data_IF_517900972154
#
_entry.id   IF_517900972154
#
_cell.length_a   1.000
_cell.length_b   1.000
_cell.length_c   1.000
_cell.angle_alpha   90.00
_cell.angle_beta   90.00
_cell.angle_gamma   90.00
#
_symmetry.space_group_name_H-M   'P 1'
#
loop_
_entity.id
_entity.type
_entity.pdbx_description
1 polymer ?
#
# COMPACT_ATOMS: atom_id res chain seq x y z
N UNK A 1 -18.90 19.48 -2.16
CA UNK A 1 -17.66 20.33 -1.70
C UNK A 1 -17.72 20.16 -0.24
N UNK A 2 -16.74 19.39 0.17
CA UNK A 2 -15.95 19.14 1.42
C UNK A 2 -14.93 19.97 1.58
N UNK A 3 -14.70 20.49 2.72
CA UNK A 3 -13.20 21.49 3.45
C UNK A 3 -12.92 20.34 4.44
N UNK A 4 -11.52 20.13 4.51
CA UNK A 4 -10.81 19.95 5.80
C UNK A 4 -10.46 20.77 6.48
N UNK A 5 -9.97 20.58 7.97
CA UNK A 5 -9.42 21.18 9.20
C UNK A 5 -8.38 22.32 8.50
N UNK A 6 -7.23 22.18 7.88
CA UNK A 6 -6.06 22.72 6.98
C UNK A 6 -6.74 23.70 5.93
N UNK A 7 -8.30 24.20 5.99
CA UNK A 7 -9.11 24.51 4.92
C UNK A 7 -8.90 24.10 3.34
N UNK A 8 -7.93 22.83 2.91
CA UNK A 8 -7.92 22.25 1.68
C UNK A 8 -9.34 21.95 0.96
N UNK A 9 -10.25 22.39 -0.06
CA UNK A 9 -11.06 21.73 -0.35
C UNK A 9 -11.13 21.04 -1.62
N UNK A 10 -12.09 19.96 -1.49
CA UNK A 10 -12.35 18.85 -2.42
C UNK A 10 -13.81 18.80 -2.81
N UNK A 11 -13.62 18.66 -4.43
CA UNK A 11 -14.88 19.12 -5.15
C UNK A 11 -14.86 17.59 -5.95
N UNK A 12 -16.41 17.04 -5.53
CA UNK A 12 -16.49 15.39 -6.32
C UNK A 12 -17.47 16.05 -7.37
N UNK A 13 -17.35 15.35 -8.55
CA UNK A 13 -18.63 16.00 -9.99
C UNK A 13 -18.72 14.17 -10.05
N UNK A 14 -20.03 14.38 -11.06
CA UNK A 14 -20.57 13.36 -11.79
C UNK A 14 -20.29 13.50 -13.31
N UNK A 15 -20.37 12.51 -13.84
CA UNK A 15 -20.75 12.53 -15.56
C UNK A 15 -22.03 13.13 -15.76
N UNK A 16 -22.34 13.81 -16.55
CA UNK A 16 -23.65 13.85 -16.96
C UNK A 16 -24.17 13.13 -18.25
N UNK A 17 -24.68 11.69 -18.16
CA UNK A 17 -24.92 11.31 -19.25
C UNK A 17 -26.28 11.28 -19.65
N UNK A 18 -26.24 13.00 -19.83
CA UNK A 18 -28.00 13.00 -20.18
C UNK A 18 -29.40 12.64 -19.82
N UNK A 19 -30.36 12.93 -20.55
CA UNK A 19 -31.72 12.61 -20.00
C UNK A 19 -32.09 10.98 -21.00
N UNK A 20 -32.36 10.21 -20.42
CA UNK A 20 -33.02 8.87 -21.41
C UNK A 20 -34.71 9.15 -21.48
N UNK A 21 -35.27 9.18 -22.03
CA UNK A 21 -36.72 8.74 -22.27
C UNK A 21 -36.95 7.26 -21.98
N UNK A 22 -37.99 7.23 -21.68
CA UNK A 22 -38.89 5.78 -21.30
C UNK A 22 -39.98 5.68 -22.16
N UNK A 23 -40.08 5.52 -23.05
CA UNK A 23 -41.57 5.63 -23.91
C UNK A 23 -41.65 3.55 -24.28
N UNK A 24 -42.94 3.01 -23.64
CA UNK A 24 -43.10 2.05 -24.29
C UNK A 24 -44.81 1.63 -24.27
N UNK A 25 -45.46 0.50 -24.61
CA UNK A 25 -46.54 0.12 -24.84
C UNK A 25 -46.82 -0.52 -23.29
N UNK A 26 -46.02 -0.44 -22.40
CA UNK A 26 -45.95 -1.52 -21.51
C UNK A 26 -46.48 -0.31 -19.74
N UNK A 27 -46.38 0.41 -20.22
CA UNK A 27 -45.91 2.02 -18.88
C UNK A 27 -47.20 3.32 -19.71
N UNK A 28 -47.71 3.43 -18.51
CA UNK A 28 -49.15 4.15 -18.94
C UNK A 28 -48.34 5.60 -19.31
N UNK A 29 -47.71 5.71 -18.27
CA UNK A 29 -46.93 7.62 -19.24
C UNK A 29 -45.33 7.49 -19.29
N UNK A 30 -44.70 8.33 -20.20
CA UNK A 30 -43.72 8.80 -20.80
C UNK A 30 -42.86 9.39 -19.10
N UNK A 31 -41.59 8.76 -18.83
CA UNK A 31 -41.12 9.74 -17.65
C UNK A 31 -39.47 9.63 -18.65
N UNK A 32 -38.97 11.48 -18.14
CA UNK A 32 -37.70 11.23 -18.43
C UNK A 32 -36.47 11.05 -17.35
N UNK A 33 -35.52 10.54 -17.12
CA UNK A 33 -34.56 10.32 -16.85
C UNK A 33 -33.39 10.97 -16.67
N UNK A 34 -33.23 12.17 -15.97
CA UNK A 34 -31.41 12.31 -15.58
C UNK A 34 -30.93 11.64 -15.56
N UNK A 35 -29.72 10.89 -16.25
CA UNK A 35 -28.62 9.85 -15.60
C UNK A 35 -27.60 10.47 -14.82
N UNK A 36 -26.80 10.25 -14.43
CA UNK A 36 -25.64 10.90 -13.77
C UNK A 36 -24.67 9.76 -13.86
N UNK A 37 -23.35 9.25 -14.28
CA UNK A 37 -22.16 8.31 -13.64
C UNK A 37 -21.95 8.37 -12.77
N UNK A 38 -20.72 7.95 -12.33
CA UNK A 38 -19.66 7.47 -10.98
C UNK A 38 -19.32 9.08 -10.43
N UNK A 39 -19.35 9.43 -9.22
CA UNK A 39 -19.15 10.47 -8.26
C UNK A 39 -17.72 10.16 -8.26
N UNK A 40 -17.06 11.01 -9.16
CA UNK A 40 -15.49 11.03 -8.91
C UNK A 40 -15.01 12.69 -8.51
N UNK A 41 -13.52 12.40 -7.73
CA UNK A 41 -12.67 13.96 -7.61
C UNK A 41 -12.29 14.27 -8.73
N UNK A 42 -12.75 15.20 -8.87
CA UNK A 42 -12.56 16.79 -9.84
C UNK A 42 -11.21 18.14 -9.49
N UNK A 43 -11.75 18.17 -8.42
CA UNK A 43 -10.74 19.32 -8.16
C UNK A 43 -10.41 19.35 -6.78
N UNK A 44 -9.00 19.63 -6.17
CA UNK A 44 -8.41 20.02 -5.28
C UNK A 44 -8.10 21.67 -4.89
N UNK A 45 -8.11 22.17 -3.88
CA UNK A 45 -7.53 23.33 -4.23
C UNK A 45 -7.34 23.66 -2.46
N UNK A 46 -5.95 23.79 -2.36
CA UNK A 46 -5.11 23.74 -0.82
C UNK A 46 -4.58 25.57 -0.90
N UNK A 47 -4.89 25.49 0.20
CA UNK A 47 -3.92 26.98 0.55
C UNK A 47 -2.56 27.19 0.08
N UNK A 48 -2.16 28.39 -0.48
CA UNK A 48 -2.38 29.71 -0.40
C UNK A 48 -3.33 29.86 -1.36
N UNK A 49 -3.63 29.12 -2.13
CA UNK A 49 -4.99 29.14 -3.55
C UNK A 49 -4.32 28.08 -4.49
N UNK A 50 -3.13 27.32 -4.28
CA UNK A 50 -3.55 26.33 -6.02
C UNK A 50 -4.17 25.24 -6.24
N UNK A 51 -4.43 24.87 -7.44
CA UNK A 51 -5.49 24.14 -7.51
C UNK A 51 -4.91 22.75 -8.41
N UNK A 52 -5.34 21.80 -7.95
CA UNK A 52 -5.15 20.28 -9.09
C UNK A 52 -6.43 20.22 -9.51
N UNK A 53 -6.17 19.92 -10.55
CA UNK A 53 -7.53 19.75 -11.19
C UNK A 53 -7.14 18.04 -11.86
N UNK A 54 -8.64 17.36 -12.32
CA UNK A 54 -8.70 15.82 -12.21
C UNK A 54 -9.54 15.61 -13.48
N UNK A 55 -9.04 15.18 -14.68
CA UNK A 55 -9.36 14.99 -15.68
C UNK A 55 -9.48 13.34 -16.42
N UNK A 56 -10.37 12.92 -17.11
CA UNK A 56 -10.07 11.39 -17.98
C UNK A 56 -8.51 11.55 -18.11
N UNK A 57 -7.94 12.59 -18.88
CA UNK A 57 -7.54 12.31 -20.14
C UNK A 57 -5.49 12.82 -19.25
N UNK A 58 -5.61 13.94 -18.12
CA UNK A 58 -5.09 14.89 -17.74
C UNK A 58 -5.15 14.90 -16.44
N UNK A 59 -3.96 15.53 -15.34
CA UNK A 59 -4.36 15.84 -14.34
C UNK A 59 -3.45 17.02 -14.41
N UNK A 60 -3.85 18.54 -13.80
CA UNK A 60 -3.41 19.86 -14.15
C UNK A 60 -3.63 20.39 -13.01
N UNK A 61 -2.18 20.96 -12.65
CA UNK A 61 -1.85 22.13 -10.97
C UNK A 61 -1.80 23.31 -11.66
N UNK A 62 -2.32 24.35 -10.74
CA UNK A 62 -2.14 25.39 -11.22
C UNK A 62 -1.82 26.13 -10.01
N UNK A 63 -0.70 27.46 -10.27
CA UNK A 63 -0.96 28.46 -9.04
C UNK A 63 -1.93 28.95 -8.56
N UNK A 64 -2.37 29.78 -7.47
CA UNK A 64 -3.21 30.38 -7.17
C UNK A 64 -3.48 31.47 -8.26
N UNK A 65 -3.05 32.03 -8.82
CA UNK A 65 -3.22 32.87 -10.37
C UNK A 65 -3.45 32.10 -11.42
N UNK A 66 -3.63 30.85 -11.47
CA UNK A 66 -4.42 29.66 -12.55
C UNK A 66 -3.39 29.77 -13.49
N UNK A 67 -2.03 29.66 -13.12
CA UNK A 67 -0.81 29.04 -14.38
C UNK A 67 -0.80 28.26 -14.64
N UNK A 68 -0.54 27.41 -15.26
CA UNK A 68 -0.42 25.89 -14.96
C UNK A 68 1.37 26.08 -14.49
N UNK A 69 1.34 24.78 -13.88
CA UNK A 69 2.60 24.87 -13.55
C UNK A 69 3.00 23.53 -13.74
N UNK A 70 2.34 22.42 -14.01
CA UNK A 70 2.81 21.39 -13.70
C UNK A 70 1.64 20.63 -14.43
N UNK A 71 1.33 19.64 -15.32
CA UNK A 71 1.07 18.64 -16.01
C UNK A 71 1.14 17.29 -16.68
N UNK A 72 -0.08 16.59 -16.13
CA UNK A 72 0.59 14.95 -16.79
C UNK A 72 -0.43 14.60 -17.58
N UNK A 73 -0.34 14.18 -18.56
CA UNK A 73 -1.56 13.57 -20.19
C UNK A 73 -1.25 12.12 -20.19
N UNK A 74 -2.99 11.58 -20.19
CA UNK A 74 -2.77 10.10 -20.38
C UNK A 74 -3.17 9.96 -21.83
N UNK A 75 -2.60 9.46 -22.37
CA UNK A 75 -2.95 8.77 -23.89
C UNK A 75 -3.40 7.41 -23.97
N UNK A 76 -5.02 7.48 -24.59
CA UNK A 76 -5.48 6.06 -24.43
C UNK A 76 -5.38 5.77 -25.97
N UNK A 77 -5.84 4.31 -25.67
CA UNK A 77 -6.32 3.26 -26.90
C UNK A 77 -7.61 3.11 -27.19
N UNK A 78 -7.83 2.67 -28.82
CA UNK A 78 -9.20 2.35 -28.77
C UNK A 78 -10.20 1.79 -28.34
N UNK A 79 -9.83 1.28 -26.98
CA UNK A 79 -10.25 0.74 -25.96
C UNK A 79 -10.38 1.51 -24.78
N UNK A 80 -10.07 2.33 -24.99
CA UNK A 80 -10.27 2.93 -23.57
C UNK A 80 -9.25 3.19 -22.52
N UNK A 81 -8.05 2.15 -22.57
CA UNK A 81 -6.76 1.81 -21.87
C UNK A 81 -6.21 2.84 -21.73
N UNK A 82 -5.11 3.22 -21.07
CA UNK A 82 -4.13 4.06 -21.02
C UNK A 82 -2.91 3.58 -21.65
N UNK A 83 -2.37 3.56 -22.93
CA UNK A 83 -1.34 3.65 -23.74
C UNK A 83 -0.11 4.06 -23.31
N UNK A 84 -0.05 5.37 -23.02
CA UNK A 84 0.94 6.06 -22.77
C UNK A 84 0.99 7.29 -21.67
N UNK A 85 1.83 7.76 -20.84
CA UNK A 85 1.86 9.04 -20.09
C UNK A 85 2.98 9.68 -20.16
N UNK A 86 2.51 11.29 -20.43
CA UNK A 86 3.51 12.09 -20.93
C UNK A 86 3.77 13.09 -19.28
N UNK A 87 4.75 12.98 -19.20
CA UNK A 87 4.63 14.22 -17.72
C UNK A 87 5.46 15.48 -18.30
N UNK A 88 5.47 16.72 -17.52
CA UNK A 88 5.45 17.91 -17.90
C UNK A 88 7.05 17.99 -18.65
N UNK A 89 7.91 17.73 -18.49
CA UNK A 89 9.33 17.39 -18.77
C UNK A 89 8.98 16.69 -20.48
N UNK A 90 8.02 15.97 -20.39
CA UNK A 90 7.48 15.01 -22.06
C UNK A 90 6.66 16.46 -22.70
N UNK A 91 5.79 16.84 -22.29
CA UNK A 91 5.12 17.96 -22.86
C UNK A 91 5.84 18.72 -23.37
N UNK A 92 6.86 19.79 -22.66
CA UNK A 92 7.70 20.31 -22.85
C UNK A 92 8.77 20.87 -24.38
N UNK A 93 9.15 19.16 -24.72
CA UNK A 93 10.00 18.97 -25.36
C UNK A 93 9.29 18.99 -26.83
N UNK A 94 10.52 19.73 -27.62
CA UNK A 94 10.23 19.64 -29.15
C UNK A 94 9.92 17.97 -29.81
N UNK A 95 9.95 17.00 -29.34
CA UNK A 95 9.85 15.47 -30.06
C UNK A 95 9.03 15.13 -28.70
N UNK A 96 8.17 15.28 -28.13
CA UNK A 96 7.44 14.57 -27.00
C UNK A 96 7.51 13.23 -26.76
N UNK A 97 8.39 12.64 -26.25
CA UNK A 97 8.20 11.33 -25.71
C UNK A 97 7.18 10.75 -24.41
N UNK A 98 6.25 9.77 -24.62
CA UNK A 98 5.69 9.33 -23.39
C UNK A 98 7.21 8.87 -22.23
N UNK A 99 6.39 9.29 -20.82
CA UNK A 99 7.58 9.03 -19.79
C UNK A 99 7.27 7.41 -19.21
N UNK A 100 5.71 6.95 -19.93
CA UNK A 100 5.65 4.76 -19.59
C UNK A 100 4.34 4.65 -20.78
N UNK A 101 5.14 3.68 -20.91
CA UNK A 101 4.10 3.19 -21.87
C UNK A 101 3.48 1.89 -21.68
N UNK A 102 2.72 1.81 -22.22
CA UNK A 102 1.98 0.53 -21.95
C UNK A 102 1.15 -0.49 -23.31
N UNK A 103 1.19 -1.73 -23.02
CA UNK A 103 1.15 -2.53 -23.87
C UNK A 103 -0.23 -3.20 -23.64
N UNK A 104 -0.81 -3.76 -24.49
CA UNK A 104 -2.01 -4.68 -24.37
C UNK A 104 -2.24 -5.89 -25.43
N UNK A 105 -2.69 -7.01 -24.54
CA UNK A 105 -2.76 -7.81 -25.72
C UNK A 105 -4.35 -7.37 -26.37
N UNK A 106 -5.08 -8.53 -26.90
CA UNK A 106 -6.33 -8.09 -27.75
C UNK A 106 -7.31 -8.73 -26.76
N UNK A 107 -7.27 -9.32 -25.85
CA UNK A 107 -7.88 -9.88 -24.36
C UNK A 107 -7.43 -8.58 -23.62
N UNK A 108 -7.11 -7.27 -23.92
CA UNK A 108 -6.51 -6.10 -23.09
C UNK A 108 -5.93 -6.69 -21.58
N UNK A 109 -5.66 -7.63 -21.72
CA UNK A 109 -4.05 -7.96 -20.48
C UNK A 109 -2.65 -7.15 -20.46
N UNK A 110 -2.48 -6.59 -19.63
CA UNK A 110 -1.09 -5.39 -19.67
C UNK A 110 0.49 -6.71 -20.25
N UNK A 111 0.34 -6.23 -21.62
CA UNK A 111 1.24 -7.23 -22.02
C UNK A 111 2.95 -6.23 -21.50
N UNK A 112 2.85 -5.19 -21.08
CA UNK A 112 4.44 -4.24 -20.91
C UNK A 112 4.30 -3.00 -20.27
N UNK A 113 4.56 -2.91 -18.96
CA UNK A 113 4.87 -1.21 -18.55
C UNK A 113 6.34 -0.99 -18.91
N UNK A 114 6.72 0.02 -19.67
CA UNK A 114 7.86 0.25 -19.90
C UNK A 114 8.07 2.15 -19.76
N UNK A 115 9.31 2.49 -18.99
CA UNK A 115 9.52 3.68 -18.69
C UNK A 115 10.49 4.14 -19.24
N UNK A 116 10.39 5.33 -19.62
CA UNK A 116 12.18 6.26 -20.38
C UNK A 116 13.03 6.33 -19.39
N UNK A 117 13.85 5.96 -19.95
CA UNK A 117 15.33 5.88 -18.76
C UNK A 117 16.72 6.74 -19.32
N UNK A 118 16.22 7.90 -20.48
CA UNK A 118 16.93 8.27 -21.14
C UNK A 118 15.98 8.84 -22.52
N UNK A 119 15.72 10.33 -22.29
CA UNK A 119 15.09 11.30 -22.83
C UNK A 119 15.83 11.75 -24.52
N UNK A 120 17.30 11.55 -24.54
CA UNK A 120 18.09 11.70 -25.86
C UNK A 120 18.35 10.45 -26.68
N UNK A 121 18.14 9.30 -26.51
CA UNK A 121 17.95 8.30 -26.97
C UNK A 121 16.63 7.45 -27.28
N UNK A 122 15.82 8.36 -26.12
CA UNK A 122 14.43 7.87 -26.46
C UNK A 122 14.12 5.95 -26.07
N UNK A 123 15.47 5.35 -25.27
CA UNK A 123 15.46 4.64 -24.65
C UNK A 123 14.52 4.23 -23.18
N UNK A 124 13.54 2.98 -23.37
CA UNK A 124 12.34 2.60 -22.47
C UNK A 124 13.50 1.57 -21.67
N UNK A 125 12.96 1.20 -20.19
CA UNK A 125 13.56 0.06 -19.89
C UNK A 125 12.07 -0.25 -19.46
N UNK A 126 11.81 -1.75 -19.37
CA UNK A 126 10.50 -2.23 -19.15
C UNK A 126 10.06 -3.48 -18.32
N UNK A 127 8.80 -4.18 -17.87
CA UNK A 127 8.56 -5.41 -16.98
C UNK A 127 7.54 -5.72 -17.81
N UNK A 128 7.55 -6.76 -18.69
CA UNK A 128 7.02 -7.83 -19.58
C UNK A 128 6.20 -8.98 -18.87
N UNK A 129 4.75 -9.21 -19.61
CA UNK A 129 3.80 -10.05 -19.03
C UNK A 129 3.24 -10.84 -19.85
N UNK A 130 3.63 -12.06 -19.18
CA UNK A 130 2.89 -13.36 -20.65
C UNK A 130 1.46 -13.82 -19.82
N UNK A 131 0.68 -14.21 -21.00
CA UNK A 131 -0.79 -14.83 -20.84
C UNK A 131 -0.69 -16.14 -21.50
N UNK A 132 0.17 -17.06 -21.07
CA UNK A 132 0.06 -18.46 -22.02
C UNK A 132 -1.06 -19.44 -21.29
N UNK A 133 -1.86 -19.24 -20.37
CA UNK A 133 -2.64 -19.78 -19.98
C UNK A 133 -4.30 -19.95 -20.60
N UNK A 134 -4.53 -20.99 -21.24
CA UNK A 134 -6.20 -21.00 -22.64
C UNK A 134 -7.13 -20.74 -21.46
N UNK A 135 -6.97 -21.44 -20.45
CA UNK A 135 -8.49 -21.77 -19.59
C UNK A 135 -8.43 -20.68 -18.88
N UNK A 136 -7.69 -19.74 -18.72
CA UNK A 136 -7.68 -18.81 -17.61
C UNK A 136 -6.94 -17.64 -18.59
N UNK A 137 -7.26 -16.82 -19.48
CA UNK A 137 -6.70 -15.86 -20.55
C UNK A 137 -6.31 -14.62 -20.01
N UNK A 138 -6.51 -14.49 -18.48
CA UNK A 138 -6.01 -13.02 -18.20
C UNK A 138 -4.89 -13.39 -16.64
N UNK A 139 -4.52 -15.03 -16.40
CA UNK A 139 -3.77 -14.88 -15.63
C UNK A 139 -2.22 -15.17 -16.22
N UNK A 140 -1.51 -13.96 -15.36
CA UNK A 140 -0.10 -13.92 -15.73
C UNK A 140 0.61 -14.98 -15.37
N UNK A 141 0.93 -15.72 -16.36
CA UNK A 141 1.92 -16.68 -16.41
C UNK A 141 3.60 -16.38 -16.16
N UNK A 142 4.17 -15.32 -16.73
CA UNK A 142 5.47 -15.25 -16.81
C UNK A 142 5.96 -13.72 -16.59
N UNK A 143 6.49 -13.28 -15.61
CA UNK A 143 7.30 -12.01 -15.76
C UNK A 143 8.19 -11.97 -16.09
N UNK A 144 9.01 -10.59 -16.69
CA UNK A 144 10.41 -11.14 -17.53
C UNK A 144 10.26 -9.47 -17.62
N UNK A 145 12.06 -9.33 -16.87
CA UNK A 145 12.74 -8.04 -16.72
C UNK A 145 13.00 -7.30 -17.60
N UNK A 146 13.38 -6.16 -17.44
CA UNK A 146 14.02 -5.53 -18.89
C UNK A 146 15.51 -5.39 -19.48
N UNK A 147 16.13 -6.99 -19.07
CA UNK A 147 17.13 -7.56 -19.68
C UNK A 147 16.62 -9.19 -20.33
N UNK A 148 15.31 -9.04 -20.64
CA UNK A 148 14.88 -10.50 -20.61
C UNK A 148 15.13 -11.46 -20.26
N UNK A 149 14.87 -11.31 -18.91
CA UNK A 149 15.12 -12.12 -17.76
C UNK A 149 13.72 -13.03 -17.80
N UNK A 150 13.38 -13.97 -17.66
CA UNK A 150 12.13 -14.45 -16.96
C UNK A 150 12.13 -14.70 -15.46
N UNK A 151 12.00 -13.68 -14.64
CA UNK A 151 12.29 -13.22 -13.10
C UNK A 151 11.09 -14.06 -12.01
N UNK A 152 9.96 -14.31 -12.74
CA UNK A 152 9.23 -15.02 -12.13
C UNK A 152 8.44 -15.96 -13.09
N UNK A 153 7.74 -17.28 -13.14
CA UNK A 153 6.87 -18.10 -14.10
C UNK A 153 5.87 -18.59 -12.95
N UNK A 154 4.49 -18.02 -12.92
CA UNK A 154 3.42 -18.48 -12.06
C UNK A 154 2.86 -19.86 -12.52
N UNK A 155 2.48 -20.96 -11.50
CA UNK A 155 1.96 -22.21 -12.21
C UNK A 155 0.21 -21.98 -11.29
N UNK A 156 -0.38 -22.64 -11.93
CA UNK A 156 -1.76 -22.26 -11.74
C UNK A 156 -2.27 -24.57 -11.88
N UNK A 157 -2.99 -24.44 -10.90
CA UNK A 157 -3.53 -25.74 -11.56
C UNK A 157 -5.00 -25.61 -12.45
N UNK A 158 -5.68 -26.74 -12.51
CA UNK A 158 -6.56 -26.75 -13.53
C UNK A 158 -7.92 -26.04 -13.19
N UNK A 159 -8.14 -25.32 -11.46
CA UNK A 159 -9.25 -24.61 -11.07
C UNK A 159 -8.75 -23.47 -11.04
N UNK A 160 -7.07 -22.49 -11.55
CA UNK A 160 -6.92 -21.65 -11.42
C UNK A 160 -6.28 -21.44 -10.20
N UNK A 161 -6.39 -21.65 -9.24
CA UNK A 161 -5.66 -21.83 -8.57
C UNK A 161 -3.85 -22.02 -8.25
N UNK A 162 -3.41 -20.52 -8.05
CA UNK A 162 -1.78 -20.83 -7.77
C UNK A 162 -1.00 -21.69 -7.00
N UNK A 163 -0.23 -22.29 -7.56
CA UNK A 163 0.44 -23.98 -7.25
C UNK A 163 1.56 -23.77 -6.56
N UNK A 164 2.01 -22.57 -7.25
CA UNK A 164 3.86 -22.44 -7.30
C UNK A 164 4.54 -21.19 -7.94
N UNK A 165 5.74 -20.89 -7.69
CA UNK A 165 6.13 -19.54 -8.61
C UNK A 165 7.70 -19.95 -8.77
N UNK A 166 8.11 -20.37 -10.16
CA UNK A 166 9.39 -20.80 -10.60
C UNK A 166 10.07 -19.68 -10.76
N UNK A 167 11.99 -19.71 -10.16
CA UNK A 167 12.38 -18.25 -10.40
C UNK A 167 13.72 -18.14 -11.39
N UNK A 168 13.94 -17.38 -12.02
CA UNK A 168 15.17 -17.44 -13.14
C UNK A 168 15.93 -18.50 -13.38
N UNK A 169 16.32 -19.24 -11.99
CA UNK A 169 17.18 -20.36 -11.60
C UNK A 169 16.52 -21.75 -12.54
N UNK A 170 15.37 -21.58 -12.50
CA UNK A 170 14.40 -22.98 -13.12
C UNK A 170 13.73 -23.60 -11.64
N UNK A 171 14.39 -23.16 -10.49
CA UNK A 171 13.53 -23.96 -9.27
C UNK A 171 12.39 -22.90 -8.77
N UNK A 172 11.44 -23.84 -8.06
CA UNK A 172 10.29 -23.23 -7.64
C UNK A 172 9.66 -23.56 -6.26
N UNK A 173 9.64 -22.59 -5.59
CA UNK A 173 8.01 -22.34 -4.47
C UNK A 173 6.90 -22.94 -4.57
N UNK A 174 6.77 -24.22 -4.39
CA UNK A 174 5.55 -24.66 -4.03
C UNK A 174 4.43 -24.36 -3.49
N UNK A 175 3.12 -24.19 -3.45
CA UNK A 175 1.59 -24.13 -2.72
C UNK A 175 0.71 -24.90 -2.52
N UNK A 176 1.13 -25.74 -1.82
CA UNK A 176 -0.72 -26.91 -1.05
C UNK A 176 -1.36 -26.07 -0.23
N UNK A 177 -2.40 -25.95 -0.89
CA UNK A 177 -3.46 -25.55 0.03
C UNK A 177 -4.66 -26.54 0.34
N UNK A 178 -4.66 -27.23 1.74
CA UNK A 178 -6.06 -28.21 2.30
C UNK A 178 -7.27 -27.03 2.94
N UNK A 179 -8.21 -26.96 2.37
CA UNK A 179 -9.09 -26.34 2.35
C UNK A 179 -10.19 -27.12 4.29
N UNK A 180 -9.85 -28.49 4.18
CA UNK A 180 -10.44 -28.87 4.96
C UNK A 180 -9.95 -28.99 6.55
N UNK A 181 -8.76 -29.06 5.93
CA UNK A 181 -7.73 -28.35 7.37
C UNK A 181 -7.34 -27.24 7.70
N UNK A 182 -7.97 -26.18 6.98
CA UNK A 182 -7.42 -24.96 6.94
C UNK A 182 -5.93 -24.77 6.97
N UNK A 183 -5.65 -25.45 6.26
CA UNK A 183 -3.96 -25.50 6.14
C UNK A 183 -2.92 -24.81 4.95
N UNK A 184 -1.77 -23.97 4.59
CA UNK A 184 -1.03 -24.07 3.24
C UNK A 184 -0.12 -24.47 3.86
N UNK A 185 0.74 -25.18 2.93
CA UNK A 185 2.06 -25.64 2.77
C UNK A 185 3.26 -25.02 2.24
N UNK A 186 3.37 -24.32 2.07
CA UNK A 186 4.84 -23.79 1.49
C UNK A 186 6.04 -24.61 1.63
N UNK A 187 6.68 -24.92 0.14
CA UNK A 187 7.77 -25.74 -0.22
C UNK A 187 8.86 -24.96 -0.67
N UNK A 188 9.77 -24.49 0.02
CA UNK A 188 10.79 -23.41 -0.55
C UNK A 188 11.56 -24.50 -2.05
N UNK A 189 12.61 -23.49 -2.73
CA UNK A 189 13.11 -23.77 -3.80
C UNK A 189 14.11 -25.00 -3.28
N UNK A 190 15.37 -25.21 -1.80
CA UNK A 190 15.49 -26.21 -1.66
C UNK A 190 15.01 -28.01 -1.29
N UNK A 191 12.98 -27.57 -1.05
CA UNK A 191 12.69 -28.48 -0.27
C UNK A 191 12.24 -28.18 0.84
N UNK A 192 12.51 -27.37 1.60
CA UNK A 192 12.20 -26.83 3.08
C UNK A 192 10.73 -26.85 3.25
N UNK A 193 9.76 -27.21 3.62
CA UNK A 193 8.73 -27.24 4.06
C UNK A 193 8.09 -26.24 5.36
N UNK A 194 7.07 -25.22 5.39
CA UNK A 194 6.68 -24.57 6.21
C UNK A 194 5.33 -24.75 6.00
N UNK A 195 4.16 -25.54 7.44
CA UNK A 195 2.88 -25.12 6.98
C UNK A 195 2.17 -24.30 8.14
N UNK A 196 1.35 -23.53 7.72
CA UNK A 196 0.32 -22.60 8.24
C UNK A 196 -0.87 -23.19 8.63
N UNK A 197 -1.16 -23.05 9.31
CA UNK A 197 -3.01 -23.32 10.10
C UNK A 197 -3.41 -21.99 10.64
N UNK A 198 -4.93 -22.22 9.88
CA UNK A 198 -5.16 -20.84 10.24
C UNK A 198 -6.78 -21.09 10.83
N UNK A 199 -7.37 -19.78 11.46
CA UNK A 199 -8.63 -20.22 12.39
C UNK A 199 -9.50 -19.70 10.84
N UNK A 200 -10.91 -19.43 11.43
CA UNK A 200 -12.16 -19.19 10.73
C UNK A 200 -11.85 -17.93 10.24
N UNK A 201 -11.01 -17.12 10.41
CA UNK A 201 -11.50 -15.82 9.87
C UNK A 201 -9.63 -15.24 8.94
N UNK A 202 -8.82 -16.07 8.83
CA UNK A 202 -7.82 -16.16 8.14
C UNK A 202 -6.24 -16.05 9.27
N UNK A 203 -6.38 -16.10 10.23
CA UNK A 203 -5.66 -15.40 11.13
C UNK A 203 -4.44 -17.19 11.44
N UNK A 204 -3.19 -16.55 10.93
CA UNK A 204 -1.89 -17.86 10.82
C UNK A 204 -2.06 -18.41 13.03
N UNK A 205 -2.62 -19.35 12.92
CA UNK A 205 -3.09 -19.73 14.64
C UNK A 205 -1.97 -21.12 14.89
N UNK A 206 -0.82 -21.49 13.42
CA UNK A 206 0.10 -22.32 13.74
C UNK A 206 0.86 -21.89 12.35
N UNK A 207 1.93 -22.36 12.79
CA UNK A 207 3.39 -22.55 11.75
C UNK A 207 3.83 -23.64 12.30
N UNK A 208 4.31 -24.85 11.40
CA UNK A 208 5.46 -25.76 11.64
C UNK A 208 6.41 -25.09 10.61
N UNK A 209 7.81 -25.03 10.95
CA UNK A 209 9.29 -25.09 9.93
C UNK A 209 9.71 -26.38 10.06
N UNK A 210 10.78 -26.26 8.89
CA UNK A 210 11.19 -27.10 8.11
C UNK A 210 11.84 -28.02 9.10
N UNK A 211 12.28 -27.84 10.21
CA UNK A 211 12.89 -28.32 11.41
C UNK A 211 12.33 -28.97 12.52
N UNK A 212 10.93 -28.86 12.07
CA UNK A 212 9.48 -29.13 12.92
C UNK A 212 8.76 -28.22 14.41
N UNK A 213 9.71 -27.06 14.20
CA UNK A 213 9.99 -25.95 15.56
C UNK A 213 8.47 -25.78 15.44
N UNK A 214 7.45 -25.82 16.19
CA UNK A 214 5.32 -25.28 16.57
C UNK A 214 5.64 -23.90 17.11
N UNK A 215 4.94 -23.18 16.31
CA UNK A 215 4.46 -21.72 16.70
C UNK A 215 3.13 -21.88 17.17
N UNK A 216 2.84 -21.24 18.13
CA UNK A 216 1.07 -21.13 18.08
C UNK A 216 0.79 -19.99 18.25
N UNK A 217 0.20 -18.91 17.94
CA UNK A 217 -0.71 -18.32 18.27
C UNK A 217 -2.03 -17.94 18.37
N UNK A 218 -2.60 -17.07 19.57
CA UNK A 218 -3.77 -16.54 19.77
C UNK A 218 -4.68 -15.30 19.64
N UNK A 219 -5.77 -15.13 19.23
CA UNK A 219 -6.29 -13.45 18.51
C UNK A 219 -7.28 -13.38 19.26
N UNK A 220 -7.62 -12.23 19.51
CA UNK A 220 -8.76 -11.83 20.17
C UNK A 220 -10.03 -11.45 18.96
N UNK A 221 -11.21 -11.34 19.24
CA UNK A 221 -11.78 -10.60 18.61
C UNK A 221 -11.88 -10.04 17.32
N UNK A 222 -10.69 -8.39 17.50
CA UNK A 222 -10.59 -7.75 16.40
C UNK A 222 -9.49 -8.36 15.75
N UNK A 223 -9.14 -9.52 15.93
CA UNK A 223 -7.93 -10.13 15.03
C UNK A 223 -6.49 -9.35 15.50
N UNK A 224 -6.56 -8.71 16.59
CA UNK A 224 -5.13 -8.42 17.50
C UNK A 224 -4.70 -9.91 17.60
N UNK A 225 -3.26 -9.87 18.00
CA UNK A 225 -2.70 -11.23 17.98
C UNK A 225 -2.15 -11.09 19.52
N UNK A 226 -3.11 -11.76 20.20
CA UNK A 226 -2.58 -11.82 22.06
C UNK A 226 -2.10 -12.92 22.80
N UNK A 227 -1.52 -13.87 21.93
CA UNK A 227 -0.44 -14.81 22.49
C UNK A 227 0.21 -15.11 21.19
N UNK A 228 1.73 -15.56 21.57
CA UNK A 228 2.62 -16.45 21.04
C UNK A 228 3.48 -17.35 21.89
N UNK A 229 3.22 -18.58 21.41
CA UNK A 229 4.22 -19.80 22.06
C UNK A 229 4.96 -20.51 21.32
N UNK A 230 6.16 -20.49 21.74
CA UNK A 230 7.35 -21.52 20.01
C UNK A 230 7.32 -22.92 21.04
N UNK A 231 7.52 -23.60 20.54
CA UNK A 231 7.71 -25.43 20.81
C UNK A 231 8.53 -25.81 20.37
N UNK A 232 10.00 -26.49 21.12
CA UNK A 232 10.54 -27.29 20.62
C UNK A 232 10.78 -29.00 21.35
N UNK A 233 10.40 -29.56 20.37
CA UNK A 233 9.98 -31.45 19.85
C UNK A 233 9.19 -31.57 21.72
N UNK A 234 8.00 -30.63 20.71
CA UNK A 234 6.37 -30.43 21.63
C UNK A 234 6.96 -29.80 23.25
N UNK A 235 7.88 -29.11 23.18
CA UNK A 235 7.89 -28.74 24.72
C UNK A 235 7.91 -27.11 24.33
N UNK A 236 6.84 -26.40 25.08
CA UNK A 236 7.12 -24.99 25.28
C UNK A 236 8.11 -24.41 25.66
N UNK A 237 8.99 -23.14 25.00
CA UNK A 237 10.38 -23.02 25.36
C UNK A 237 10.58 -21.25 25.41
N UNK A 238 9.13 -20.80 24.81
CA UNK A 238 9.08 -19.27 25.11
C UNK A 238 7.18 -18.90 24.63
N UNK A 239 7.08 -18.06 25.54
CA UNK A 239 5.85 -17.32 25.26
C UNK A 239 5.77 -16.04 25.90
N UNK A 240 4.85 -14.92 24.77
CA UNK A 240 4.52 -14.08 24.80
C UNK A 240 3.32 -13.62 24.58
N UNK A 241 2.89 -12.43 25.89
CA UNK A 241 1.74 -12.17 25.39
C UNK A 241 1.43 -10.52 24.94
N UNK A 242 0.14 -10.28 24.60
CA UNK A 242 -0.13 -8.97 23.98
C UNK A 242 -1.56 -8.40 24.54
N UNK A 243 -1.79 -6.81 24.84
CA UNK A 243 -3.12 -6.71 24.83
C UNK A 243 -2.89 -5.14 24.68
N UNK A 244 -4.63 -5.12 23.78
CA UNK A 244 -5.00 -4.30 22.67
C UNK A 244 -5.98 -3.09 23.32
N UNK A 245 -6.13 -1.71 22.98
CA UNK A 245 -7.67 -1.33 22.62
C UNK A 245 -7.42 -0.47 21.63
N UNK A 246 -8.70 -1.06 20.57
CA UNK A 246 -8.87 0.16 19.36
C UNK A 246 -7.79 -0.46 18.76
N UNK A 247 -6.90 -1.76 18.66
CA UNK A 247 -5.97 -2.21 17.89
C UNK A 247 -4.45 -1.68 17.91
N UNK A 248 -4.28 -0.65 19.26
CA UNK A 248 -3.55 -0.32 19.56
C UNK A 248 -3.12 -0.80 20.80
N UNK A 249 -1.56 -1.55 20.68
CA UNK A 249 -0.87 -2.27 21.46
C UNK A 249 -0.68 -1.49 22.92
N UNK A 250 -1.54 -1.98 23.96
CA UNK A 250 -1.20 -0.82 25.31
C UNK A 250 -0.16 -2.14 26.28
N UNK A 251 0.01 -2.90 26.10
CA UNK A 251 1.13 -3.92 26.54
C UNK A 251 1.61 -5.28 25.75
N UNK A 252 2.96 -5.58 25.91
CA UNK A 252 3.66 -6.92 25.77
C UNK A 252 4.08 -7.62 26.39
N UNK A 253 4.13 -8.58 26.72
CA UNK A 253 5.40 -9.10 27.50
C UNK A 253 5.96 -9.98 26.45
N UNK A 254 7.48 -10.05 26.96
CA UNK A 254 8.22 -11.38 25.93
C UNK A 254 8.67 -12.70 26.98
N UNK A 255 9.02 -13.75 26.27
CA UNK A 255 9.63 -14.47 27.00
C UNK A 255 10.13 -15.02 28.10
N UNK A 256 10.87 -13.60 28.42
CA UNK A 256 11.96 -13.80 29.54
C UNK A 256 10.49 -12.42 30.48
N UNK A 257 9.79 -12.46 30.37
CA UNK A 257 8.82 -11.55 31.27
C UNK A 257 8.95 -9.94 31.18
N UNK A 258 9.81 -9.26 30.04
CA UNK A 258 10.14 -8.15 30.21
C UNK A 258 9.18 -7.41 29.91
N UNK A 259 8.58 -6.51 30.49
CA UNK A 259 7.45 -5.56 29.35
C UNK A 259 7.43 -4.40 28.91
N UNK A 260 6.78 -4.37 27.94
CA UNK A 260 6.89 -2.64 26.83
C UNK A 260 4.94 -2.37 27.61
N UNK A 261 5.02 -1.19 27.98
CA UNK A 261 3.92 -0.64 28.03
C UNK A 261 3.71 0.88 27.43
N UNK A 262 2.59 0.96 26.66
CA UNK A 262 2.15 2.21 25.98
C UNK A 262 0.57 2.90 26.50
N UNK A 263 0.78 4.14 25.95
CA UNK A 263 -0.66 4.72 26.62
C UNK A 263 -0.66 5.88 25.08
N UNK A 264 -1.97 6.31 24.52
CA UNK A 264 -2.25 7.13 23.95
C UNK A 264 -3.15 7.60 24.45
N UNK A 265 -3.53 9.15 23.14
CA UNK A 265 -4.36 10.27 22.99
C UNK A 265 -5.31 9.65 22.27
N UNK A 266 -6.46 10.35 22.13
CA UNK A 266 -8.08 10.46 21.85
C UNK A 266 -7.66 10.37 20.48
N UNK A 267 -6.59 10.71 19.76
CA UNK A 267 -6.06 10.59 17.98
C UNK A 267 -4.99 9.27 18.10
N UNK A 268 -4.77 8.11 19.15
CA UNK A 268 -4.32 7.30 18.90
C UNK A 268 -2.60 7.63 18.86
N UNK A 269 -2.20 8.32 19.20
CA UNK A 269 -0.79 8.93 18.89
C UNK A 269 -0.37 8.58 20.77
N UNK A 270 0.89 8.34 20.72
CA UNK A 270 1.77 7.49 21.66
C UNK A 270 2.21 8.34 22.78
N UNK A 271 1.50 8.50 23.98
CA UNK A 271 1.33 9.91 25.02
C UNK A 271 2.75 9.17 26.25
N UNK A 272 2.87 7.57 26.31
CA UNK A 272 3.91 7.12 27.54
C UNK A 272 4.32 5.97 26.65
N UNK A 273 5.45 5.89 27.30
CA UNK A 273 6.29 4.30 26.69
C UNK A 273 6.84 3.91 28.13
N UNK A 274 6.68 3.15 28.60
CA UNK A 274 7.67 2.21 29.01
C UNK A 274 8.19 0.64 28.52
N UNK A 275 9.67 0.83 28.35
CA UNK A 275 10.49 -0.21 27.46
C UNK A 275 10.39 -1.40 28.79
N UNK A 276 10.94 -2.61 28.28
CA UNK A 276 11.24 -3.84 28.71
C UNK A 276 12.82 -3.37 30.17
N UNK A 277 13.24 -2.64 30.04
CA UNK A 277 14.15 -2.48 31.10
C UNK A 277 13.46 -1.51 31.87
N UNK A 278 12.35 -1.05 31.61
CA UNK A 278 11.79 0.11 32.79
C UNK A 278 11.99 1.31 32.95
N UNK A 279 12.27 1.67 31.40
CA UNK A 279 12.60 3.28 31.11
C UNK A 279 11.58 3.94 30.61
N UNK A 280 11.29 5.26 31.05
CA UNK A 280 9.93 5.41 30.60
C UNK A 280 9.99 6.52 29.49
N UNK A 281 9.40 6.87 28.72
CA UNK A 281 9.48 8.38 27.81
C UNK A 281 8.34 8.74 27.67
N UNK A 282 8.09 10.21 27.49
CA UNK A 282 6.32 10.98 27.41
C UNK A 282 6.56 11.51 26.26
N UNK A 283 5.50 11.84 25.19
CA UNK A 283 5.81 12.87 23.81
C UNK A 283 4.56 13.61 24.41
N UNK A 284 5.26 14.77 24.33
CA UNK A 284 4.25 16.11 24.01
C UNK A 284 4.10 16.70 22.47
N UNK A 285 3.01 16.77 22.24
CA UNK A 285 2.32 17.07 20.99
C UNK A 285 1.65 18.41 21.08
N UNK A 286 2.07 19.03 20.08
CA UNK A 286 1.14 20.35 19.78
C UNK A 286 -0.65 19.98 19.41
N UNK A 287 -1.21 20.37 20.55
CA UNK A 287 -2.67 20.05 20.72
C UNK A 287 -3.61 20.99 19.20
N UNK A 288 -2.90 21.64 18.48
CA UNK A 288 -3.35 22.49 17.18
C UNK A 288 -2.91 21.68 15.84
N UNK A 289 -1.83 21.80 15.79
CA UNK A 289 -1.10 21.34 14.26
C UNK A 289 -1.00 19.49 14.43
N UNK A 290 -1.37 18.49 15.82
CA UNK A 290 -0.93 17.27 16.01
C UNK A 290 0.73 16.95 15.79
N UNK A 291 1.61 17.56 15.61
CA UNK A 291 2.88 17.37 15.26
C UNK A 291 3.35 16.96 16.69
N UNK A 292 4.47 16.35 16.85
CA UNK A 292 5.75 15.80 17.81
C UNK A 292 6.39 16.94 18.36
N UNK A 293 5.93 17.78 19.54
CA UNK A 293 6.88 19.05 19.51
C UNK A 293 8.31 18.40 20.57
N UNK A 294 7.89 17.53 21.49
CA UNK A 294 9.25 17.13 22.34
C UNK A 294 9.04 15.77 23.16
N UNK A 295 10.10 15.20 23.77
CA UNK A 295 10.22 13.89 24.97
C UNK A 295 10.72 14.01 25.90
N UNK A 296 10.31 13.70 26.74
CA UNK A 296 10.55 13.34 28.26
C UNK A 296 10.85 12.51 28.84
N UNK A 297 12.06 12.33 28.92
CA UNK A 297 12.62 10.39 29.55
C UNK A 297 12.50 10.76 31.13
N UNK A 298 12.08 8.86 31.68
CA UNK A 298 12.18 9.03 33.37
C UNK A 298 12.89 9.87 34.17
N UNK A 299 14.22 10.34 33.82
CA UNK A 299 14.97 11.44 34.55
C UNK A 299 14.64 12.74 34.48
N UNK A 300 13.50 12.62 33.29
CA UNK A 300 12.62 14.37 33.27
C UNK A 300 13.93 14.99 32.36
N UNK A 301 14.78 14.28 31.88
CA UNK A 301 15.68 15.20 30.56
C UNK A 301 14.81 15.37 29.34
N UNK A 302 14.18 16.49 28.96
CA UNK A 302 13.85 16.84 27.85
C UNK A 302 14.47 17.50 26.34
N UNK A 303 14.03 16.77 25.32
CA UNK A 303 14.16 16.81 24.18
C UNK A 303 13.27 17.59 23.07
N UNK A 304 13.70 18.77 22.65
CA UNK A 304 12.34 18.98 22.13
C UNK A 304 12.60 19.55 20.29
N UNK A 305 11.35 19.47 19.93
CA UNK A 305 11.85 19.65 18.54
C UNK A 305 10.84 20.37 17.85
N UNK A 306 11.55 21.64 17.30
CA UNK A 306 10.63 22.75 17.15
C UNK A 306 10.59 22.59 15.52
N UNK A 307 9.46 22.37 14.92
CA UNK A 307 9.03 21.97 13.53
C UNK A 307 8.74 24.25 13.70
N UNK A 308 9.79 24.87 12.92
CA UNK A 308 9.19 26.06 12.28
C UNK A 308 8.82 25.56 10.63
N UNK A 309 7.33 26.20 10.34
CA UNK A 309 6.82 25.90 9.54
C UNK A 309 6.89 26.71 7.73
N UNK A 310 8.42 26.83 7.89
CA UNK A 310 9.23 27.53 6.90
C UNK A 310 10.29 26.34 6.20
N UNK A 311 10.19 26.16 4.66
CA UNK A 311 11.29 25.96 4.16
C UNK A 311 12.66 26.64 4.48
N UNK A 312 13.76 26.76 5.25
CA UNK A 312 14.79 27.35 5.33
C UNK A 312 15.97 26.56 5.27
N UNK A 313 17.41 26.48 4.63
CA UNK A 313 18.10 25.88 4.69
C UNK A 313 19.20 25.95 5.89
N UNK A 314 19.79 24.54 5.98
CA UNK A 314 20.98 24.29 6.77
C UNK A 314 21.54 25.45 6.99
N UNK A 315 21.60 26.31 8.15
CA UNK A 315 22.28 27.11 9.65
C UNK A 315 22.25 26.86 10.23
N UNK A 316 23.15 26.19 11.08
CA UNK A 316 24.86 26.01 11.45
C UNK A 316 24.87 26.04 12.67
N UNK A 317 25.26 25.43 13.85
CA UNK A 317 25.85 24.84 14.83
C UNK A 317 24.73 25.02 16.12
N UNK A 318 24.58 24.80 16.84
CA UNK A 318 25.40 23.70 18.04
C UNK A 318 24.37 22.77 18.50
N UNK A 319 25.58 21.67 18.85
CA UNK A 319 25.00 21.00 19.43
C UNK A 319 24.16 19.83 19.23
N UNK A 320 24.56 18.72 18.34
CA UNK A 320 23.78 17.64 18.46
C UNK A 320 24.80 16.53 19.47
N UNK A 321 24.47 16.63 20.56
CA UNK A 321 24.79 15.10 21.19
C UNK A 321 23.50 14.08 20.83
N UNK A 322 24.16 13.72 19.84
CA UNK A 322 23.11 12.07 20.10
C UNK A 322 23.30 11.45 20.82
N UNK A 323 23.03 11.37 22.40
CA UNK A 323 22.96 10.04 23.50
C UNK A 323 22.62 9.27 22.81
N UNK A 324 23.18 8.11 21.81
CA UNK A 324 22.68 6.57 21.86
C UNK A 324 23.02 6.03 23.17
N UNK A 325 21.43 5.50 23.51
CA UNK A 325 21.25 5.17 25.54
C UNK A 325 22.17 3.56 24.99
N UNK A 326 22.88 3.30 25.99
CA UNK A 326 23.63 2.07 25.68
C UNK A 326 22.51 0.87 26.28
#
# INVERSE_FOLDING_TARGET
>A
MFTTQDQTQYTLTRDDLGVHDFDGSSIPHSYEVHAYGNLHLSKIKSLPGDTTFIYPNSIIHTDASGNTNRMIVFQRNDQGLISAIFDPNSLSAPDPRPSTLYLYDSNTNLMSVSNLVDRASGRYVGVFFTYTNSAFPHYITGIIDGRGIQVARNLYDDSGKLIGITDPQGQTTWFTNNFGSSTQTVTDRNGNTTTLGYDKRGNVISTVDALNHLKQSTYNDDNDKIGETNYLNGVAYAVSSSTYTNHLLLTSINPLGYSNVLTYDGYGKVLTTVDARGHGMTNIYNDTTGNLIGTVDAQNHKCYEFFSGHKSGRTGVEGILAVRPH
#
